data_IF_639866234926
#
_entry.id   IF_639866234926
#
_cell.length_a   1.000
_cell.length_b   1.000
_cell.length_c   1.000
_cell.angle_alpha   90.00
_cell.angle_beta   90.00
_cell.angle_gamma   90.00
#
_symmetry.space_group_name_H-M   'P 1'
#
loop_
_entity.id
_entity.type
_entity.pdbx_description
1 polymer ?
#
# COMPACT_ATOMS: atom_id res chain seq x y z
N UNK A 1 19.22 12.66 0.63
CA UNK A 1 18.60 12.46 1.89
C UNK A 1 17.46 11.39 1.65
N UNK A 2 17.76 9.97 2.05
CA UNK A 2 16.47 9.21 2.01
C UNK A 2 15.17 9.30 2.38
N UNK A 3 14.02 9.00 2.62
CA UNK A 3 13.07 9.50 3.32
C UNK A 3 13.55 8.06 4.24
N UNK A 4 13.07 8.15 5.70
CA UNK A 4 13.12 7.17 6.78
C UNK A 4 12.11 6.35 6.20
N UNK A 5 12.63 5.10 6.20
CA UNK A 5 11.76 3.85 5.44
C UNK A 5 10.94 3.35 7.46
N UNK A 6 10.07 3.10 6.93
CA UNK A 6 9.17 2.23 8.38
C UNK A 6 9.31 0.77 8.08
N UNK A 7 8.30 0.48 7.31
CA UNK A 7 7.85 -0.73 6.41
C UNK A 7 8.14 -1.46 5.35
N UNK A 8 8.75 -2.51 4.73
CA UNK A 8 9.31 -2.94 3.68
C UNK A 8 8.51 -4.76 3.60
N UNK A 9 7.55 -4.70 2.87
CA UNK A 9 6.87 -5.83 2.57
C UNK A 9 6.59 -6.54 1.17
N UNK A 10 7.54 -7.32 0.98
CA UNK A 10 7.05 -8.32 -0.49
C UNK A 10 6.19 -8.91 -0.73
N UNK A 11 6.00 -8.42 -1.93
CA UNK A 11 4.89 -9.88 -2.82
C UNK A 11 5.81 -10.74 -3.67
N UNK A 12 6.82 -11.51 -4.07
CA UNK A 12 7.19 -13.05 -4.72
C UNK A 12 8.17 -11.61 -5.81
N UNK A 13 7.68 -10.39 -6.66
CA UNK A 13 8.79 -9.55 -7.28
C UNK A 13 8.37 -8.35 -7.09
N UNK A 14 7.47 -7.87 -6.22
CA UNK A 14 7.21 -6.09 -5.90
C UNK A 14 7.31 -6.20 -4.80
N UNK A 15 7.85 -5.04 -4.37
CA UNK A 15 8.67 -4.60 -2.80
C UNK A 15 7.47 -3.10 -2.38
N UNK A 16 6.65 -3.14 -1.69
CA UNK A 16 6.06 -2.52 -0.88
C UNK A 16 6.84 -1.38 0.17
N UNK A 17 7.11 -0.14 -0.17
CA UNK A 17 8.35 0.31 1.12
C UNK A 17 7.21 1.52 1.40
N UNK A 18 6.59 1.89 2.79
CA UNK A 18 6.00 2.46 3.62
C UNK A 18 7.02 3.54 4.13
N UNK A 19 6.82 4.85 3.88
CA UNK A 19 7.92 5.95 4.56
C UNK A 19 7.40 6.62 5.43
N UNK A 20 8.22 7.64 6.06
CA UNK A 20 7.89 8.46 7.58
C UNK A 20 6.89 9.42 7.15
N UNK A 21 6.53 9.64 6.05
CA UNK A 21 5.60 10.94 5.76
C UNK A 21 4.03 9.74 4.72
N UNK A 22 4.03 8.30 5.48
CA UNK A 22 3.23 7.78 4.81
C UNK A 22 3.32 7.94 3.20
N UNK A 23 3.94 8.11 2.70
CA UNK A 23 4.17 7.71 1.32
C UNK A 23 4.46 6.20 1.23
N UNK A 24 3.69 5.62 -0.20
CA UNK A 24 4.05 4.24 -0.02
C UNK A 24 4.85 4.25 -1.79
N UNK A 25 5.58 3.42 -1.61
CA UNK A 25 6.98 3.42 -2.71
C UNK A 25 6.30 1.47 -2.87
N UNK A 26 5.82 1.38 -4.52
CA UNK A 26 5.70 0.71 -5.14
C UNK A 26 7.10 -0.16 -6.15
N UNK A 27 8.12 -1.06 -5.69
CA UNK A 27 9.14 -1.43 -6.73
C UNK A 27 9.02 -2.91 -7.41
N UNK A 28 8.39 -2.59 -8.45
CA UNK A 28 8.49 -4.29 -9.27
C UNK A 28 9.79 -4.71 -9.00
N UNK A 29 9.96 -6.02 -9.53
CA UNK A 29 10.92 -6.75 -9.86
C UNK A 29 11.91 -6.20 -11.67
N UNK A 30 10.79 -5.68 -12.18
CA UNK A 30 11.23 -5.10 -13.31
C UNK A 30 10.25 -4.26 -13.94
N UNK A 31 10.39 -2.92 -14.18
CA UNK A 31 9.55 -1.56 -14.58
C UNK A 31 9.93 -0.34 -13.89
N UNK A 32 8.98 0.44 -13.47
CA UNK A 32 9.59 1.73 -13.27
C UNK A 32 8.33 1.81 -11.52
N UNK A 33 9.43 2.06 -10.84
CA UNK A 33 8.96 2.37 -9.06
C UNK A 33 7.46 3.36 -9.10
N UNK A 34 6.27 3.50 -8.24
CA UNK A 34 5.51 4.02 -7.96
C UNK A 34 5.62 4.30 -7.08
N UNK A 35 5.07 5.88 -6.83
CA UNK A 35 5.02 6.23 -5.17
C UNK A 35 3.63 6.67 -5.26
N UNK A 36 2.58 6.51 -4.04
CA UNK A 36 1.06 6.86 -4.33
C UNK A 36 1.33 7.54 -2.99
N UNK A 37 0.59 8.83 -2.04
CA UNK A 37 0.52 9.75 -1.05
C UNK A 37 -1.02 9.84 -1.18
N UNK A 38 -1.55 10.95 -0.20
CA UNK A 38 -2.58 11.32 -0.22
C UNK A 38 -3.69 9.79 0.09
N UNK A 39 -3.54 8.94 0.08
CA UNK A 39 -4.46 7.54 0.26
C UNK A 39 -5.97 8.21 1.21
N UNK A 40 -7.00 8.16 0.68
CA UNK A 40 -7.84 8.64 1.71
C UNK A 40 -9.46 7.68 1.86
N UNK A 41 -8.98 6.42 1.26
CA UNK A 41 -9.84 4.69 1.32
C UNK A 41 -8.99 3.71 0.78
N UNK A 42 -9.08 2.52 1.60
CA UNK A 42 -8.85 0.89 1.28
C UNK A 42 -9.80 0.45 1.26
N UNK A 43 -9.74 -0.44 0.34
CA UNK A 43 -10.50 -1.64 0.18
C UNK A 43 -10.23 -3.30 -0.16
N UNK A 44 -10.04 -3.67 1.14
CA UNK A 44 -9.33 -5.28 1.48
C UNK A 44 -10.35 -6.05 1.62
N UNK A 45 -9.98 -6.88 0.12
CA UNK A 45 -10.03 -8.32 0.15
C UNK A 45 -9.50 -9.73 0.82
N UNK A 46 -9.42 -10.26 1.75
CA UNK A 46 -8.68 -10.93 2.67
C UNK A 46 -8.87 -11.84 1.82
N UNK A 47 -10.08 -12.75 1.15
CA UNK A 47 -10.73 -13.84 0.41
C UNK A 47 -9.94 -13.63 -1.37
N UNK A 48 -9.60 -12.66 -1.83
CA UNK A 48 -8.80 -12.65 -3.35
C UNK A 48 -8.32 -13.35 -3.45
N UNK A 49 -8.45 -14.44 -4.11
CA UNK A 49 -7.70 -15.32 -5.02
C UNK A 49 -6.82 -14.60 -6.38
N UNK A 50 -7.16 -13.41 -6.41
CA UNK A 50 -6.22 -12.81 -7.27
C UNK A 50 -5.44 -11.70 -6.69
N UNK A 51 -3.84 -11.71 -7.02
CA UNK A 51 -3.08 -10.16 -6.82
C UNK A 51 -3.62 -9.16 -6.44
N UNK A 52 -4.73 -9.33 -5.62
CA UNK A 52 -5.43 -7.25 -5.91
C UNK A 52 -5.89 -7.57 -4.45
N UNK A 53 -5.95 -8.40 -3.38
CA UNK A 53 -6.35 -8.10 -2.26
C UNK A 53 -6.39 -6.61 -1.47
N UNK A 54 -5.90 -5.58 -1.95
CA UNK A 54 -5.97 -4.53 -1.49
C UNK A 54 -6.01 -3.15 -2.79
N UNK A 55 -7.40 -2.55 -2.64
CA UNK A 55 -7.22 -0.99 -3.53
C UNK A 55 -7.02 -0.21 -2.55
N UNK A 56 -5.98 0.86 -2.92
CA UNK A 56 -5.54 1.95 -2.79
C UNK A 56 -6.61 2.94 -3.57
N UNK A 57 -7.35 3.91 -2.83
CA UNK A 57 -7.71 5.29 -3.15
C UNK A 57 -6.64 6.29 -2.71
N UNK A 58 -6.43 7.17 -4.12
CA UNK A 58 -5.41 7.99 -3.50
C UNK A 58 -5.89 9.09 -4.57
N UNK A 59 -6.26 10.61 -4.51
CA UNK A 59 -6.64 11.58 -5.74
C UNK A 59 -7.98 10.97 -6.18
N UNK A 60 -7.40 11.21 -7.45
CA UNK A 60 -8.87 10.73 -8.18
C UNK A 60 -8.57 9.24 -8.75
N UNK A 61 -7.59 8.49 -8.53
CA UNK A 61 -7.46 7.45 -9.03
C UNK A 61 -7.03 6.11 -8.04
N UNK A 62 -6.50 4.96 -8.84
CA UNK A 62 -6.39 3.80 -7.42
C UNK A 62 -5.06 3.09 -7.88
N UNK A 63 -4.95 2.24 -7.17
CA UNK A 63 -3.75 1.16 -7.03
C UNK A 63 -4.53 -0.19 -6.89
N UNK A 64 -4.21 -1.54 -7.59
CA UNK A 64 -4.11 -2.34 -6.46
C UNK A 64 -2.81 -2.98 -6.37
N UNK A 65 -3.04 -3.13 -4.92
CA UNK A 65 -1.77 -3.97 -4.41
C UNK A 65 -1.70 -5.42 -3.31
N UNK A 66 -0.72 -5.76 -3.62
CA UNK A 66 -1.07 -7.42 -2.92
C UNK A 66 0.52 -7.76 -2.02
N UNK A 67 0.46 -6.55 -0.62
CA UNK A 67 1.48 -7.27 -0.05
C UNK A 67 1.19 -8.48 0.39
N UNK A 68 2.37 -9.14 0.77
CA UNK A 68 2.18 -10.88 1.62
C UNK A 68 1.35 -10.57 2.89
N UNK A 69 1.38 -9.56 3.58
CA UNK A 69 1.21 -9.03 5.12
C UNK A 69 -0.16 -8.04 4.80
N UNK A 70 -0.91 -7.98 4.58
CA UNK A 70 -2.06 -6.81 3.65
C UNK A 70 -2.81 -6.40 5.28
N UNK A 71 -2.43 -7.02 6.24
CA UNK A 71 -3.01 -6.47 7.83
C UNK A 71 -2.23 -5.70 8.37
N UNK A 72 -0.79 -5.61 7.81
CA UNK A 72 0.31 -4.99 8.81
C UNK A 72 0.57 -4.21 8.02
N UNK A 73 0.58 -4.03 6.30
CA UNK A 73 -0.05 -2.75 5.45
C UNK A 73 -0.67 -1.84 5.69
N UNK A 74 -1.99 -2.20 5.98
CA UNK A 74 -3.33 -1.23 6.48
C UNK A 74 -3.08 -0.86 7.25
N UNK A 75 -2.62 -1.45 8.83
CA UNK A 75 -2.50 -1.11 10.26
C UNK A 75 -1.11 0.29 10.19
N UNK A 76 -0.44 0.37 9.22
CA UNK A 76 0.40 1.05 9.29
C UNK A 76 0.32 2.39 8.21
N UNK A 77 -0.78 2.15 7.42
CA UNK A 77 -0.96 3.19 6.95
C UNK A 77 -1.72 4.05 7.08
N UNK A 78 -3.09 3.33 8.55
CA UNK A 78 -3.80 4.01 9.51
C UNK A 78 -2.88 4.93 10.24
N UNK A 79 -1.56 4.95 10.63
CA UNK A 79 -1.09 5.24 11.45
C UNK A 79 -0.55 6.62 11.21
N UNK A 80 -0.39 7.16 9.60
CA UNK A 80 -0.25 7.92 8.96
C UNK A 80 -1.49 8.94 8.11
N UNK A 81 -2.63 8.41 7.97
CA UNK A 81 -3.71 8.96 7.19
C UNK A 81 -4.82 8.70 8.65
N UNK A 82 -4.95 9.62 9.84
CA UNK A 82 -5.88 9.42 10.74
C UNK A 82 -7.29 9.01 9.88
N UNK A 83 -7.66 9.98 8.59
CA UNK A 83 -8.97 9.80 7.89
C UNK A 83 -9.26 8.91 7.22
N UNK A 84 -8.58 7.61 7.42
CA UNK A 84 -8.36 6.73 6.01
C UNK A 84 -9.55 5.63 6.39
N UNK A 85 -10.64 5.84 5.44
CA UNK A 85 -11.74 4.37 5.29
C UNK A 85 -11.10 3.10 5.02
N UNK A 86 -11.60 2.35 5.73
CA UNK A 86 -10.98 1.21 5.27
C UNK A 86 -12.54 0.46 5.21
N UNK A 87 -12.55 -0.22 3.93
CA UNK A 87 -13.48 -1.29 3.73
C UNK A 87 -13.40 -2.77 3.64
N UNK A 88 -13.76 -3.72 4.25
CA UNK A 88 -13.65 -4.86 3.99
C UNK A 88 -14.81 -5.67 3.21
N UNK A 89 -14.11 -6.52 2.23
CA UNK A 89 -15.14 -7.23 0.85
C UNK A 89 -14.45 -8.29 0.83
#
# INVERSE_FOLDING_TARGET
MLPPIILVILNHRTRYIIHTDGQVEIRPGAGKNKFIDQIHRIIYRPNSRLDQRITLRYRQTFENVDPDQPEVFIETLRQYYPDLSVEIQ
#
